data_IF_079333047184
#
_entry.id   IF_079333047184
#
_cell.length_a   1.000
_cell.length_b   1.000
_cell.length_c   1.000
_cell.angle_alpha   90.00
_cell.angle_beta   90.00
_cell.angle_gamma   90.00
#
_symmetry.space_group_name_H-M   'P 1'
#
loop_
_entity.id
_entity.type
_entity.pdbx_description
1 polymer ?
#
# COMPACT_ATOMS: atom_id res chain seq x y z
N UNK A 1 1.31 21.59 -26.35
CA UNK A 1 1.52 20.47 -25.14
C UNK A 1 2.52 20.00 -24.91
N UNK A 2 3.26 19.97 -23.54
CA UNK A 2 4.19 19.02 -22.70
C UNK A 2 4.24 17.95 -22.78
N UNK A 3 5.45 17.02 -23.13
CA UNK A 3 5.38 15.33 -23.32
C UNK A 3 4.47 15.35 -21.84
N UNK A 4 4.90 15.50 -21.06
CA UNK A 4 3.97 14.95 -19.21
C UNK A 4 2.74 15.42 -19.17
N UNK A 5 1.88 16.41 -20.09
CA UNK A 5 1.15 16.97 -20.26
C UNK A 5 0.28 16.18 -21.16
N UNK A 6 0.97 15.50 -21.72
CA UNK A 6 0.16 14.52 -23.26
C UNK A 6 0.29 12.96 -22.36
N UNK A 7 0.89 12.56 -21.36
CA UNK A 7 1.09 11.38 -20.81
C UNK A 7 -0.01 11.45 -19.61
N UNK A 8 -0.31 12.47 -19.29
CA UNK A 8 -1.75 12.69 -17.86
C UNK A 8 -2.63 12.41 -18.73
N UNK A 9 -2.62 13.16 -20.04
CA UNK A 9 -4.33 12.52 -20.84
C UNK A 9 -3.72 11.82 -21.01
N UNK A 10 -2.75 10.80 -21.64
CA UNK A 10 -3.12 9.82 -22.27
C UNK A 10 -3.55 8.52 -21.15
N UNK A 11 -3.30 8.35 -20.17
CA UNK A 11 -3.29 7.74 -18.74
C UNK A 11 -4.73 7.91 -18.41
N UNK A 12 -5.23 9.66 -18.18
CA UNK A 12 -6.81 9.59 -18.05
C UNK A 12 -7.23 9.08 -19.36
N UNK A 13 -7.56 9.15 -20.32
CA UNK A 13 -8.44 8.19 -20.97
C UNK A 13 -8.32 7.54 -21.14
N UNK A 14 -6.86 6.69 -20.85
CA UNK A 14 -7.39 5.27 -20.48
C UNK A 14 -8.32 4.70 -19.30
N UNK A 15 -7.95 5.47 -18.08
CA UNK A 15 -8.59 5.37 -16.58
C UNK A 15 -10.08 5.15 -17.09
N UNK A 16 -10.63 6.12 -17.85
CA UNK A 16 -12.02 6.35 -18.17
C UNK A 16 -12.50 5.10 -19.04
N UNK A 17 -11.67 4.75 -20.44
CA UNK A 17 -12.32 3.54 -21.29
C UNK A 17 -11.40 2.77 -21.45
N UNK A 18 -10.80 2.36 -20.50
CA UNK A 18 -10.24 0.65 -20.33
C UNK A 18 -9.28 0.79 -21.24
N UNK A 19 -9.30 1.23 -22.70
CA UNK A 19 -8.56 0.83 -23.81
C UNK A 19 -8.66 2.11 -24.60
N UNK A 20 -7.61 2.04 -25.89
CA UNK A 20 -7.20 3.52 -26.24
C UNK A 20 -7.01 2.76 -28.01
N UNK A 21 -7.51 3.67 -29.08
CA UNK A 21 -6.38 3.18 -30.35
C UNK A 21 -5.44 4.72 -30.34
N UNK A 22 -4.62 4.41 -31.11
CA UNK A 22 -3.77 5.59 -32.23
C UNK A 22 -4.77 6.73 -32.03
N UNK A 23 -5.67 6.53 -33.04
CA UNK A 23 -6.50 7.39 -33.59
C UNK A 23 -6.81 7.93 -32.99
N UNK A 24 -7.88 7.85 -32.07
CA UNK A 24 -8.38 8.43 -30.70
C UNK A 24 -7.64 9.26 -30.29
N UNK A 25 -6.38 8.96 -29.78
CA UNK A 25 -5.28 9.86 -29.00
C UNK A 25 -4.64 10.77 -29.54
N UNK A 26 -4.80 10.57 -31.49
CA UNK A 26 -4.06 11.31 -31.88
C UNK A 26 -5.54 12.95 -32.11
N UNK A 27 -6.70 12.37 -32.26
CA UNK A 27 -7.62 12.93 -32.73
C UNK A 27 -7.95 14.22 -31.17
N UNK A 28 -8.08 13.43 -30.04
CA UNK A 28 -7.74 14.00 -28.83
C UNK A 28 -7.08 14.76 -28.06
N UNK A 29 -6.07 14.57 -28.13
CA UNK A 29 -4.36 14.97 -28.16
C UNK A 29 -3.88 15.81 -29.55
N UNK A 30 -4.74 16.67 -30.47
CA UNK A 30 -4.09 16.87 -31.37
C UNK A 30 -2.56 16.76 -31.58
N UNK A 31 -2.05 15.36 -31.71
CA UNK A 31 -1.12 15.11 -31.82
C UNK A 31 -0.66 14.16 -33.48
N UNK A 32 0.55 13.85 -34.06
CA UNK A 32 0.90 13.35 -34.82
C UNK A 32 1.27 11.75 -34.52
N UNK A 33 0.38 10.72 -35.66
CA UNK A 33 1.09 9.21 -35.19
C UNK A 33 1.80 9.23 -34.33
N UNK A 34 2.97 9.40 -34.95
CA UNK A 34 4.43 8.91 -34.68
C UNK A 34 4.63 9.59 -33.07
N UNK A 35 4.40 11.20 -32.60
CA UNK A 35 4.17 11.50 -31.73
C UNK A 35 3.68 10.81 -30.68
N UNK A 36 2.40 10.22 -30.50
CA UNK A 36 1.62 8.96 -29.99
C UNK A 36 2.11 7.54 -29.87
N UNK A 37 2.93 7.33 -31.01
CA UNK A 37 3.36 5.80 -31.03
C UNK A 37 4.27 6.08 -30.06
N UNK A 38 5.18 7.38 -29.82
CA UNK A 38 6.71 7.43 -28.79
C UNK A 38 6.03 7.70 -27.75
N UNK A 39 5.06 7.80 -27.23
CA UNK A 39 4.55 8.28 -25.99
C UNK A 39 3.93 7.17 -25.60
N UNK A 40 2.95 6.12 -26.21
CA UNK A 40 2.98 5.39 -26.35
C UNK A 40 4.08 3.73 -25.33
N UNK A 41 5.02 3.97 -26.36
CA UNK A 41 6.44 3.35 -25.93
C UNK A 41 7.31 3.54 -25.02
N UNK A 42 7.09 4.96 -24.45
CA UNK A 42 7.52 5.09 -22.79
C UNK A 42 6.63 4.94 -21.78
N UNK A 43 5.23 5.40 -21.80
CA UNK A 43 4.35 4.48 -21.01
C UNK A 43 4.41 3.67 -20.63
N UNK A 44 4.40 2.86 -21.58
CA UNK A 44 4.51 1.27 -22.03
C UNK A 44 6.10 0.64 -20.71
N UNK A 45 6.89 1.25 -21.33
CA UNK A 45 8.57 1.05 -20.42
C UNK A 45 8.38 1.19 -18.93
N UNK A 46 7.73 2.65 -19.33
CA UNK A 46 7.55 2.49 -17.89
C UNK A 46 6.41 1.64 -16.88
N UNK A 47 5.59 1.13 -17.37
CA UNK A 47 4.72 0.16 -16.98
C UNK A 47 3.54 0.88 -16.21
N UNK A 48 3.31 2.10 -17.23
CA UNK A 48 2.10 2.57 -16.89
C UNK A 48 0.11 2.13 -17.74
N UNK A 49 0.86 1.39 -18.58
CA UNK A 49 0.08 1.36 -19.91
C UNK A 49 0.52 -0.42 -20.43
N UNK A 50 -0.27 -1.04 -20.83
CA UNK A 50 0.19 -1.67 -22.00
C UNK A 50 -0.35 -1.64 -23.39
N UNK A 51 0.72 -1.47 -24.18
CA UNK A 51 0.63 -1.57 -25.13
C UNK A 51 0.35 -2.46 -26.52
N UNK A 52 -0.48 -2.22 -27.11
CA UNK A 52 -1.18 -3.40 -28.03
C UNK A 52 -1.21 -2.76 -29.48
N UNK A 53 -1.38 -3.73 -30.49
CA UNK A 53 -1.73 -3.57 -31.46
C UNK A 53 -2.03 -2.49 -32.29
N UNK A 54 -1.75 -1.39 -32.78
CA UNK A 54 -3.13 -0.04 -33.07
C UNK A 54 -3.10 0.99 -31.64
N UNK A 55 -3.09 0.50 -30.70
CA UNK A 55 -3.42 1.37 -29.44
C UNK A 55 -2.60 1.12 -27.81
N UNK A 56 -3.42 1.11 -27.10
CA UNK A 56 -3.15 0.87 -25.78
C UNK A 56 -4.00 0.77 -24.70
N UNK A 57 -4.24 -0.35 -23.59
CA UNK A 57 -5.19 -1.01 -22.55
C UNK A 57 -4.77 -0.03 -21.34
N UNK A 58 -5.66 -0.32 -20.39
CA UNK A 58 -5.34 -0.03 -19.21
C UNK A 58 -4.25 -1.35 -18.57
N UNK A 59 -2.99 -0.67 -18.45
CA UNK A 59 -2.01 -1.89 -17.59
C UNK A 59 -3.52 -2.86 -16.58
N UNK A 60 -3.97 -3.93 -17.28
CA UNK A 60 -4.81 -4.54 -16.03
C UNK A 60 -4.70 -5.09 -14.65
N UNK A 61 -4.96 -4.08 -13.86
CA UNK A 61 -4.74 -4.75 -12.87
C UNK A 61 -4.23 -6.20 -12.84
N UNK A 62 -2.90 -5.96 -12.30
CA UNK A 62 -2.11 -7.41 -11.88
C UNK A 62 -2.69 -7.99 -10.26
N UNK A 63 -3.06 -9.17 -10.61
CA UNK A 63 -3.67 -9.86 -9.31
C UNK A 63 -2.52 -10.94 -8.76
N UNK A 64 -2.53 -10.47 -8.00
CA UNK A 64 -1.30 -11.11 -7.19
C UNK A 64 -1.69 -11.90 -6.32
N UNK A 65 -1.71 -13.41 -6.47
CA UNK A 65 -2.55 -14.72 -5.52
C UNK A 65 -1.70 -14.78 -4.25
N UNK A 66 -0.44 -15.07 -4.31
CA UNK A 66 0.71 -15.49 -3.90
C UNK A 66 1.54 -14.49 -2.57
N UNK A 67 1.48 -14.71 -1.89
CA UNK A 67 2.48 -14.29 -0.49
C UNK A 67 3.93 -14.66 -0.77
N UNK A 68 4.59 -13.54 -1.47
CA UNK A 68 5.89 -13.42 -1.19
C UNK A 68 6.43 -13.91 0.23
N UNK A 69 7.94 -14.97 0.62
CA UNK A 69 8.11 -15.01 1.74
C UNK A 69 8.68 -13.82 2.38
N UNK A 70 8.49 -13.14 3.81
CA UNK A 70 8.98 -12.28 4.61
C UNK A 70 10.48 -12.38 4.18
N UNK A 71 11.43 -13.18 4.37
CA UNK A 71 12.60 -12.79 4.02
C UNK A 71 13.03 -12.29 2.28
N UNK A 72 12.33 -12.54 1.39
CA UNK A 72 12.23 -11.92 -0.02
C UNK A 72 11.78 -10.33 0.12
N UNK A 73 10.33 -10.37 0.78
CA UNK A 73 10.16 -9.05 0.95
C UNK A 73 11.05 -7.83 1.49
N UNK A 74 11.96 -8.23 2.89
CA UNK A 74 12.35 -7.41 3.83
C UNK A 74 13.77 -6.64 2.80
N UNK A 75 14.14 -7.31 1.85
CA UNK A 75 15.61 -6.43 0.36
C UNK A 75 14.71 -5.92 -0.60
N UNK A 76 13.16 -6.04 -0.67
CA UNK A 76 12.45 -5.50 -1.76
C UNK A 76 12.21 -3.91 -1.58
N UNK A 77 12.83 -2.93 -2.30
CA UNK A 77 12.63 -1.43 -2.04
C UNK A 77 12.81 -1.20 -0.80
N UNK A 78 13.99 -1.59 -0.13
CA UNK A 78 14.09 -1.40 0.42
C UNK A 78 14.50 0.58 1.21
N UNK A 79 15.00 0.85 0.71
CA UNK A 79 15.21 2.13 0.87
C UNK A 79 13.86 3.08 0.46
N UNK A 80 12.93 2.78 0.32
CA UNK A 80 11.22 3.21 -0.03
C UNK A 80 10.73 2.81 1.65
N UNK A 81 11.16 1.76 1.55
CA UNK A 81 10.54 1.28 2.95
C UNK A 81 11.12 2.03 3.96
N UNK A 82 12.48 2.31 4.28
CA UNK A 82 13.16 3.01 5.13
C UNK A 82 12.09 4.33 5.55
N UNK A 83 12.27 4.87 4.22
CA UNK A 83 11.61 6.94 4.11
C UNK A 83 10.30 6.81 4.53
N UNK A 84 9.29 5.51 3.70
CA UNK A 84 7.72 5.40 4.69
C UNK A 84 8.29 5.02 6.06
N UNK A 85 8.81 3.93 6.34
CA UNK A 85 8.62 3.66 8.11
C UNK A 85 9.19 5.03 8.87
N UNK A 86 10.36 5.81 8.27
CA UNK A 86 10.46 6.80 8.81
C UNK A 86 9.57 7.77 9.35
N UNK A 87 8.75 8.33 8.03
CA UNK A 87 7.73 9.24 8.14
C UNK A 87 6.51 8.82 9.06
N UNK A 88 6.06 7.46 8.97
CA UNK A 88 5.25 6.65 9.85
C UNK A 88 5.22 6.59 11.34
N UNK A 89 6.63 6.65 11.57
CA UNK A 89 6.80 6.80 12.85
C UNK A 89 6.70 8.08 13.09
N UNK A 90 6.90 9.09 12.33
CA UNK A 90 6.86 10.37 13.47
C UNK A 90 5.23 10.99 13.48
N UNK A 91 4.58 10.22 13.19
CA UNK A 91 2.93 10.40 13.09
C UNK A 91 2.55 9.67 14.83
N UNK A 92 3.68 8.91 15.55
CA UNK A 92 2.75 8.30 17.23
C UNK A 92 3.66 9.53 17.97
N UNK A 93 2.68 10.26 18.55
CA UNK A 93 2.27 10.37 19.81
C UNK A 93 2.42 10.07 20.78
N UNK A 94 2.81 11.01 21.98
CA UNK A 94 2.93 10.28 23.49
C UNK A 94 1.82 10.23 24.16
N UNK A 95 1.18 8.82 24.54
CA UNK A 95 0.19 8.59 25.31
C UNK A 95 -0.93 7.85 23.84
N UNK A 96 -0.53 7.59 22.30
CA UNK A 96 -1.07 6.75 22.02
C UNK A 96 -1.21 5.03 22.40
N UNK A 97 -2.27 4.93 22.06
CA UNK A 97 -2.42 3.43 21.53
C UNK A 97 -2.30 2.84 20.49
N UNK A 98 -1.43 2.22 20.18
CA UNK A 98 -1.37 1.81 18.40
C UNK A 98 -1.06 0.58 18.04
N UNK A 99 -1.81 0.20 17.24
CA UNK A 99 -2.15 -0.96 16.08
C UNK A 99 -0.60 -0.98 15.09
N UNK A 100 0.22 -1.98 15.19
CA UNK A 100 1.36 -2.17 14.34
C UNK A 100 1.11 -3.97 13.63
N UNK A 101 0.60 -3.80 12.38
CA UNK A 101 0.55 -5.06 11.55
C UNK A 101 1.87 -5.59 10.88
N UNK A 102 1.50 -7.01 11.18
CA UNK A 102 2.41 -7.54 10.46
C UNK A 102 2.65 -7.70 9.11
N UNK A 103 4.06 -7.21 9.05
CA UNK A 103 4.81 -6.62 7.87
C UNK A 103 6.47 -6.42 7.21
N UNK A 104 7.15 -6.19 6.77
CA UNK A 104 8.16 -6.21 6.34
C UNK A 104 8.77 -3.96 6.59
N UNK A 105 7.45 -3.15 6.40
CA UNK A 105 7.39 -2.07 6.33
C UNK A 105 6.85 -1.53 7.85
N UNK A 106 6.29 -2.20 8.54
CA UNK A 106 5.64 -1.53 9.51
C UNK A 106 6.97 -2.04 10.87
N UNK A 107 7.61 -3.57 10.64
CA UNK A 107 8.65 -3.98 11.50
C UNK A 107 10.03 -2.98 11.02
N UNK A 108 10.35 -2.22 10.05
CA UNK A 108 11.25 -0.88 9.79
C UNK A 108 10.65 0.50 10.74
N UNK A 109 9.86 0.47 10.84
CA UNK A 109 9.08 1.55 11.67
C UNK A 109 9.57 1.28 13.05
N UNK A 110 9.50 0.25 13.49
CA UNK A 110 10.11 0.05 15.02
C UNK A 110 11.44 0.94 15.33
N UNK A 111 12.55 0.90 14.44
CA UNK A 111 13.11 1.59 14.59
C UNK A 111 13.68 2.92 14.88
N UNK A 112 12.56 3.55 13.77
CA UNK A 112 12.49 5.12 13.80
C UNK A 112 11.57 5.56 15.28
N UNK A 113 10.66 4.45 15.96
CA UNK A 113 10.00 5.34 16.72
C UNK A 113 10.30 5.56 18.11
N UNK A 114 10.48 7.00 18.41
CA UNK A 114 11.34 7.81 19.79
C UNK A 114 10.11 7.73 20.66
N UNK A 115 8.45 7.94 20.24
CA UNK A 115 7.32 7.54 21.79
C UNK A 115 7.02 7.05 22.43
N UNK A 116 8.27 7.13 23.82
CA UNK A 116 8.30 5.44 24.69
C UNK A 116 6.72 5.44 25.78
N UNK A 117 6.03 6.86 25.77
CA UNK A 117 4.99 6.76 26.30
C UNK A 117 3.64 6.36 25.39
N UNK A 118 3.97 5.48 24.15
CA UNK A 118 3.17 4.65 23.52
C UNK A 118 2.87 3.28 23.83
N UNK A 119 1.81 2.92 23.59
CA UNK A 119 1.50 1.56 24.04
C UNK A 119 1.25 0.66 23.00
N UNK A 120 1.25 -0.19 22.45
CA UNK A 120 1.28 -1.19 21.33
C UNK A 120 0.57 -2.34 21.53
N UNK A 121 0.11 -2.99 20.39
CA UNK A 121 -0.44 -3.80 20.06
C UNK A 121 -0.34 -4.85 18.53
N UNK A 122 0.18 -5.60 18.34
CA UNK A 122 0.80 -6.35 17.29
C UNK A 122 0.02 -8.00 17.56
N UNK A 123 0.29 -8.05 15.89
CA UNK A 123 -0.17 -9.81 15.53
C UNK A 123 0.95 -10.45 15.08
N UNK A 124 1.99 -9.70 15.29
CA UNK A 124 3.80 -9.93 15.10
C UNK A 124 4.53 -10.35 15.79
N UNK A 125 5.34 -11.76 16.02
CA UNK A 125 6.14 -12.05 16.77
C UNK A 125 7.54 -11.35 17.17
N UNK A 126 8.04 -10.65 16.03
CA UNK A 126 9.09 -10.34 15.75
C UNK A 126 9.09 -8.67 15.87
N UNK A 127 7.83 -8.33 15.04
CA UNK A 127 7.46 -6.82 16.18
C UNK A 127 7.42 -7.07 17.69
N UNK A 128 6.43 -7.33 18.20
CA UNK A 128 6.26 -7.41 19.93
C UNK A 128 7.99 -7.45 20.33
N UNK A 129 8.93 -8.65 20.08
CA UNK A 129 10.10 -8.78 20.39
C UNK A 129 11.05 -7.38 20.60
N UNK A 130 10.86 -6.88 19.13
CA UNK A 130 11.98 -5.51 18.89
C UNK A 130 11.60 -4.35 19.52
N UNK A 131 9.55 -4.54 19.90
CA UNK A 131 9.30 -3.06 20.76
C UNK A 131 9.62 -3.58 22.05
N UNK A 132 9.67 -4.62 22.73
CA UNK A 132 9.94 -5.14 24.12
C UNK A 132 11.68 -4.38 24.33
N UNK A 133 12.53 -5.17 23.70
CA UNK A 133 13.91 -4.63 23.42
C UNK A 133 14.38 -3.40 23.38
N UNK A 134 13.52 -2.71 22.97
CA UNK A 134 13.41 -1.24 22.71
C UNK A 134 12.68 -0.37 24.10
N UNK A 135 12.13 -1.07 25.11
CA UNK A 135 11.43 -0.89 26.18
C UNK A 135 10.04 -0.08 26.27
N UNK A 136 9.09 -0.25 25.17
CA UNK A 136 8.39 -0.37 24.74
C UNK A 136 6.73 -1.13 25.51
N UNK A 137 5.88 -0.86 25.78
CA UNK A 137 4.90 -1.40 26.46
C UNK A 137 4.22 -2.01 24.91
N UNK A 138 3.91 -3.68 24.81
CA UNK A 138 3.59 -4.21 23.57
C UNK A 138 2.87 -5.64 24.28
N UNK A 139 1.70 -5.48 23.36
CA UNK A 139 0.90 -6.55 23.43
C UNK A 139 0.84 -7.42 22.54
N UNK A 140 0.74 -8.87 22.27
CA UNK A 140 0.96 -9.52 21.36
C UNK A 140 -0.60 -10.24 21.32
N UNK A 141 -1.01 -10.34 20.21
CA UNK A 141 -2.04 -10.77 19.74
C UNK A 141 -2.43 -12.99 19.90
N UNK A 142 -3.06 -13.37 20.44
CA UNK A 142 -3.11 -14.83 20.34
C UNK A 142 -3.73 -15.44 19.28
N UNK A 143 -3.51 -16.73 18.88
CA UNK A 143 -4.14 -17.27 17.67
C UNK A 143 -3.18 -18.25 16.92
N UNK A 144 -3.14 -18.35 15.77
CA UNK A 144 -2.44 -19.45 14.46
C UNK A 144 -1.50 -18.74 14.03
N UNK A 145 -0.42 -19.06 14.42
CA UNK A 145 1.03 -18.47 14.18
C UNK A 145 0.88 -18.95 12.28
N UNK A 146 1.32 -18.21 11.33
CA UNK A 146 1.53 -18.08 9.92
C UNK A 146 3.10 -18.03 9.74
N UNK A 147 3.83 -19.25 9.35
CA UNK A 147 5.23 -18.80 9.41
C UNK A 147 5.28 -18.45 7.94
N UNK A 148 4.84 -18.36 6.85
CA UNK A 148 5.01 -17.36 5.94
C UNK A 148 5.80 -15.32 5.84
N UNK A 149 4.60 -15.55 6.57
CA UNK A 149 4.47 -13.99 6.78
C UNK A 149 4.50 -13.85 8.33
N UNK A 150 5.12 -14.37 9.14
CA UNK A 150 5.21 -14.38 10.39
C UNK A 150 4.13 -13.78 11.05
N UNK A 151 2.89 -14.06 10.83
CA UNK A 151 1.84 -13.31 11.66
C UNK A 151 0.94 -14.06 12.28
N UNK A 152 0.50 -13.50 13.71
CA UNK A 152 -0.81 -14.28 14.40
C UNK A 152 -1.74 -14.21 13.38
N UNK A 153 -2.79 -14.75 12.91
CA UNK A 153 -4.04 -14.74 12.28
C UNK A 153 -5.00 -15.62 12.76
N UNK A 154 -6.20 -15.83 12.44
CA UNK A 154 -7.09 -16.76 12.66
C UNK A 154 -8.40 -15.85 13.68
N UNK A 155 -9.39 -16.75 14.20
CA UNK A 155 -10.65 -16.21 14.84
C UNK A 155 -10.69 -15.58 15.99
N UNK A 156 -9.44 -16.29 16.85
CA UNK A 156 -9.11 -16.08 18.08
C UNK A 156 -7.88 -14.85 17.95
N UNK A 157 -7.09 -13.99 17.10
CA UNK A 157 -7.00 -13.09 17.12
C UNK A 157 -7.71 -12.16 16.72
N UNK A 158 -8.34 -12.48 16.00
CA UNK A 158 -10.29 -11.47 15.61
C UNK A 158 -10.59 -10.89 16.74
N UNK A 159 -11.09 -11.88 17.79
CA UNK A 159 -11.70 -11.78 19.27
C UNK A 159 -11.10 -11.32 20.14
N UNK A 160 -9.67 -11.38 19.92
CA UNK A 160 -8.76 -10.74 21.25
C UNK A 160 -8.99 -9.17 20.62
N UNK A 161 -8.87 -8.94 19.43
CA UNK A 161 -9.42 -7.51 19.30
C UNK A 161 -10.39 -6.94 19.41
N UNK A 162 -11.40 -7.36 19.97
CA UNK A 162 -12.85 -6.77 20.42
C UNK A 162 -13.02 -5.85 21.52
N UNK A 163 -11.67 -5.78 22.29
CA UNK A 163 -11.50 -5.38 23.18
C UNK A 163 -10.77 -3.97 22.95
N UNK A 164 -10.04 -4.16 22.25
CA UNK A 164 -9.25 -3.16 21.91
C UNK A 164 -9.65 -1.65 21.36
N UNK A 165 -9.85 0.03 21.23
CA UNK A 165 -9.60 0.58 20.52
C UNK A 165 -8.52 1.78 20.68
N UNK A 166 -7.91 1.70 18.90
CA UNK A 166 -6.64 2.13 18.76
C UNK A 166 -7.14 3.42 18.35
N UNK A 167 -5.90 4.43 18.75
CA UNK A 167 -5.88 5.75 18.10
C UNK A 167 -5.30 5.90 16.92
N UNK A 168 -4.34 5.21 16.80
CA UNK A 168 -3.54 4.56 15.30
C UNK A 168 -2.97 3.33 15.18
N UNK A 169 -3.35 3.17 13.63
CA UNK A 169 -3.05 2.27 13.59
C UNK A 169 -1.92 2.06 12.05
N UNK A 170 -1.13 1.14 11.51
CA UNK A 170 0.05 0.97 10.72
C UNK A 170 -0.69 -0.75 10.09
N UNK A 171 -0.52 -0.42 8.73
CA UNK A 171 -1.23 -1.59 8.51
C UNK A 171 -0.12 -1.62 6.60
N UNK A 172 0.77 -2.69 6.30
CA UNK A 172 0.81 -3.60 5.29
C UNK A 172 -0.22 -3.52 4.09
N UNK A 173 -0.19 -3.68 2.99
CA UNK A 173 -0.69 -4.28 1.87
C UNK A 173 -0.29 -4.58 0.60
N UNK A 174 -0.64 -5.93 0.34
CA UNK A 174 -0.40 -6.33 -0.84
C UNK A 174 -0.55 -5.90 -2.09
N UNK A 175 -1.70 -5.35 -2.37
CA UNK A 175 -2.43 -4.74 -3.07
C UNK A 175 -3.20 -2.81 -2.33
N UNK A 176 -3.12 -2.34 -3.58
CA UNK A 176 -3.37 -0.54 -3.66
C UNK A 176 -4.25 -0.22 -4.85
N UNK A 177 -5.47 -0.63 -4.26
CA UNK A 177 -6.52 0.07 -5.98
C UNK A 177 -7.50 1.29 -5.49
N UNK A 178 -7.72 2.53 -6.17
CA UNK A 178 -8.81 3.16 -6.35
C UNK A 178 -10.17 2.61 -6.20
N UNK A 179 -10.33 1.93 -6.91
CA UNK A 179 -11.53 0.66 -7.12
C UNK A 179 -11.94 -0.12 -6.00
N UNK A 180 -10.87 -0.74 -5.53
CA UNK A 180 -10.99 -2.22 -4.71
C UNK A 180 -10.27 -2.19 -3.42
N UNK A 181 -9.80 -1.14 -3.37
CA UNK A 181 -9.55 -0.83 -1.47
C UNK A 181 -8.00 -1.12 -1.57
N UNK A 182 -7.62 -1.73 -0.34
CA UNK A 182 -6.86 -2.43 0.13
C UNK A 182 -6.80 -3.76 0.10
N UNK A 183 -6.02 -4.48 -0.48
CA UNK A 183 -5.86 -6.00 -0.18
C UNK A 183 -4.67 -6.91 -0.26
N UNK A 184 -4.66 -7.84 0.56
CA UNK A 184 -3.73 -9.09 0.86
C UNK A 184 -4.23 -10.45 0.19
N UNK A 185 -3.28 -11.49 0.41
CA UNK A 185 -3.76 -12.87 -0.49
C UNK A 185 -5.04 -13.85 0.47
N UNK A 186 -4.85 -13.83 1.94
CA UNK A 186 -5.25 -14.81 2.26
C UNK A 186 -6.25 -14.00 3.43
N UNK A 187 -7.64 -14.91 3.18
CA UNK A 187 -8.45 -14.51 4.19
C UNK A 187 -8.47 -14.30 5.51
N UNK A 188 -7.19 -15.00 6.51
CA UNK A 188 -7.15 -14.99 7.65
C UNK A 188 -6.31 -14.23 8.18
N UNK A 189 -5.65 -13.58 7.36
CA UNK A 189 -4.90 -12.10 7.42
C UNK A 189 -5.72 -10.85 7.39
N UNK A 190 -6.70 -10.81 6.08
CA UNK A 190 -7.71 -9.83 6.08
C UNK A 190 -8.67 -9.55 6.79
N UNK A 191 -8.85 -10.90 7.39
CA UNK A 191 -10.00 -10.90 8.20
C UNK A 191 -9.49 -10.12 9.85
N UNK A 192 -8.15 -10.21 10.44
CA UNK A 192 -7.42 -9.82 11.48
C UNK A 192 -7.06 -8.38 10.96
N UNK A 193 -6.72 -8.10 9.77
CA UNK A 193 -6.25 -6.71 9.46
C UNK A 193 -7.67 -5.66 9.16
N UNK A 194 -8.86 -6.30 8.51
CA UNK A 194 -9.91 -5.28 8.55
C UNK A 194 -10.54 -5.19 10.01
N UNK A 195 -10.84 -6.39 10.96
CA UNK A 195 -11.06 -5.93 12.59
C UNK A 195 -10.16 -5.09 12.80
N UNK A 196 -9.05 -4.87 13.10
CA UNK A 196 -8.21 -4.36 13.51
C UNK A 196 -8.26 -2.52 13.36
N UNK A 197 -8.42 -2.17 11.62
CA UNK A 197 -8.80 -0.84 11.25
C UNK A 197 -10.23 -0.35 11.58
N UNK A 198 -11.20 -1.15 11.60
CA UNK A 198 -12.98 -0.96 12.19
C UNK A 198 -12.66 -0.75 13.75
N UNK A 199 -11.54 -0.82 14.48
CA UNK A 199 -11.15 -0.55 16.09
C UNK A 199 -10.20 0.48 15.88
N UNK A 200 -9.71 1.10 14.37
CA UNK A 200 -8.71 1.98 14.85
C UNK A 200 -9.40 3.69 14.21
N UNK A 201 -9.32 5.17 15.10
CA UNK A 201 -9.43 6.23 14.43
C UNK A 201 -8.92 6.35 13.53
N UNK A 202 -7.22 6.62 13.36
CA UNK A 202 -6.53 7.16 12.22
C UNK A 202 -5.86 5.79 11.84
N UNK A 203 -5.82 5.43 10.23
CA UNK A 203 -5.72 4.61 9.54
C UNK A 203 -4.85 4.54 8.60
N UNK A 204 -3.40 4.27 9.14
CA UNK A 204 -2.63 4.10 7.66
C UNK A 204 -1.97 3.03 7.17
N UNK A 205 -2.36 3.03 5.93
CA UNK A 205 -1.65 1.81 4.85
C UNK A 205 -0.16 2.75 4.65
N UNK A 206 1.02 1.33 4.47
CA UNK A 206 2.49 1.74 4.57
C UNK A 206 2.41 0.32 2.91
N UNK A 207 2.72 1.47 1.68
CA UNK A 207 3.07 0.79 0.55
C UNK A 207 4.02 1.57 0.02
N UNK A 208 4.97 0.47 -0.67
CA UNK A 208 5.80 1.49 -1.82
C UNK A 208 5.28 1.57 -2.98
N UNK A 209 5.17 2.24 -4.16
CA UNK A 209 4.68 2.62 -5.29
C UNK A 209 4.70 0.99 -5.66
N UNK A 210 5.38 -0.29 -6.07
CA UNK A 210 5.12 -1.24 -6.48
C UNK A 210 3.45 -1.96 -6.12
N UNK A 211 2.92 -1.49 -5.40
CA UNK A 211 1.37 -2.04 -4.14
C UNK A 211 0.38 -1.29 -5.51
N UNK A 212 0.54 -0.57 -5.50
CA UNK A 212 -0.37 0.44 -6.48
C UNK A 212 -0.44 -0.11 -7.71
N UNK A 213 -2.05 -0.01 -8.02
CA UNK A 213 -2.74 -0.32 -9.33
C UNK A 213 -2.18 -2.08 -9.35
N UNK A 214 -2.35 -2.74 -7.92
CA UNK A 214 -2.44 -4.08 -7.36
C UNK A 214 -3.57 -4.66 -7.32
N UNK A 215 -4.18 -5.96 -7.02
CA UNK A 215 -4.98 -6.32 -6.35
C UNK A 215 -4.70 -8.02 -5.79
N UNK A 216 -4.88 -8.20 -4.70
CA UNK A 216 -4.88 -9.16 -4.07
C UNK A 216 -6.46 -9.77 -3.86
N UNK A 217 -6.43 -11.26 -3.65
CA UNK A 217 -7.46 -12.21 -3.48
C UNK A 217 -8.42 -11.62 -2.88
N UNK A 218 -8.19 -10.81 -1.53
CA UNK A 218 -8.65 -10.38 -0.16
C UNK A 218 -9.28 -9.14 -0.11
N UNK A 219 -9.97 -8.45 -0.47
CA UNK A 219 -10.01 -6.83 0.18
C UNK A 219 -10.31 -6.81 1.70
N UNK A 220 -9.23 -6.05 2.38
CA UNK A 220 -9.95 -5.62 3.62
C UNK A 220 -10.27 -4.37 4.17
N UNK A 221 -10.11 -3.30 3.21
CA UNK A 221 -10.49 -1.82 3.53
C UNK A 221 -10.80 -1.26 2.53
N UNK A 222 -11.66 -0.45 2.05
CA UNK A 222 -12.46 0.86 0.81
C UNK A 222 -10.94 1.58 0.96
N UNK A 223 -10.25 2.12 -0.06
CA UNK A 223 -9.36 3.04 -0.24
C UNK A 223 -9.38 4.02 0.90
N UNK A 224 -10.74 4.71 0.40
CA UNK A 224 -10.75 5.94 1.17
C UNK A 224 -10.63 6.03 3.05
N UNK A 225 -10.37 4.04 3.63
CA UNK A 225 -10.82 4.00 4.91
C UNK A 225 -9.20 3.89 5.44
N UNK A 226 -8.34 4.41 4.72
CA UNK A 226 -6.78 4.86 5.58
C UNK A 226 -6.61 5.92 4.57
N UNK A 227 -5.07 6.84 5.11
CA UNK A 227 -4.09 7.74 4.66
C UNK A 227 -3.15 6.48 4.46
N UNK A 228 -2.96 6.76 2.91
CA UNK A 228 -1.25 5.52 2.12
C UNK A 228 -0.19 6.68 2.39
N UNK A 229 0.69 5.69 3.09
CA UNK A 229 2.02 6.59 3.12
C UNK A 229 2.99 5.91 2.11
N UNK A 230 3.53 7.10 1.34
CA UNK A 230 4.11 6.21 -0.02
C UNK A 230 5.90 7.06 -0.34
N UNK A 231 6.51 6.84 -0.95
CA UNK A 231 6.99 7.56 -1.71
C UNK A 231 8.00 7.25 -2.78
N UNK A 232 8.31 8.31 -3.90
CA UNK A 232 8.62 8.25 -5.76
C UNK A 232 7.26 7.91 -6.43
N UNK A 233 6.06 8.21 -5.70
CA UNK A 233 4.38 7.99 -6.68
C UNK A 233 5.18 8.68 -8.04
N UNK A 234 4.69 7.97 -8.90
CA UNK A 234 4.80 8.26 -10.60
C UNK A 234 3.05 8.37 -11.11
N UNK A 235 2.32 7.91 -10.25
CA UNK A 235 1.21 7.34 -10.92
C UNK A 235 0.23 8.80 -10.35
N UNK A 236 -0.45 9.63 -11.51
CA UNK A 236 -1.19 10.55 -11.25
C UNK A 236 -2.52 10.82 -10.79
N UNK A 237 -2.99 9.59 -11.07
CA UNK A 237 -4.62 9.69 -10.28
C UNK A 237 -4.73 9.31 -8.55
N UNK A 238 -3.68 8.92 -7.99
CA UNK A 238 -3.10 8.67 -7.08
C UNK A 238 -2.85 10.05 -6.38
N UNK A 239 -1.99 10.70 -7.18
CA UNK A 239 -1.43 11.95 -6.22
C UNK A 239 -2.60 13.02 -6.17
N UNK A 240 -3.83 12.91 -6.76
CA UNK A 240 -4.76 13.81 -6.54
C UNK A 240 -5.35 13.41 -5.58
N UNK A 241 -5.56 12.39 -4.69
CA UNK A 241 -6.35 11.82 -3.63
C UNK A 241 -5.93 12.35 -2.49
N UNK A 242 -6.94 13.11 -1.88
CA UNK A 242 -6.31 14.07 -0.13
C UNK A 242 -5.98 13.13 0.49
N UNK A 243 -6.06 11.85 0.69
CA UNK A 243 -5.43 10.39 1.49
C UNK A 243 -4.32 9.72 1.18
N UNK A 244 -3.17 10.72 -0.03
CA UNK A 244 -2.30 9.83 -0.25
C UNK A 244 -1.25 10.96 0.31
N UNK A 245 -0.15 10.25 1.20
CA UNK A 245 0.64 11.01 1.17
C UNK A 245 2.08 10.21 0.48
N UNK A 246 2.79 11.57 -0.18
CA UNK A 246 4.13 10.80 -1.05
C UNK A 246 5.19 11.66 0.11
N UNK A 247 5.85 10.75 0.41
CA UNK A 247 7.50 11.66 1.35
C UNK A 247 8.31 11.68 0.52
N UNK A 248 8.47 13.31 0.39
CA UNK A 248 9.56 13.84 -0.52
C UNK A 248 11.02 13.22 -0.36
N UNK A 249 11.74 13.05 -0.64
CA UNK A 249 13.03 12.90 -0.29
C UNK A 249 13.92 13.64 0.52
#
# INVERSE_FOLDING_TARGET
MLTEERFAKILSILESMGSVTVQQLMTELNASESTIRRDLNALDANGQLTKVHGGAILKTMAYSTKDDNVVSRKEKNRDAKNKIAKYAAEQIAPGDFVYLDAGTTTELMIEYITSHQAVFVTNAISHAKRLAERGFTVYLLGGEFKAVTEAIVGEEAVAALEKYNFTKGFWGANGVSLQKGYSTPELKEAMVKKKSMENCKECFVLADESKFNQISSVTFAPFEGATVITTGLSLPAYKKCNNVIDVKQ
#
